data_IF_449391882851
#
_entry.id   IF_449391882851
#
_cell.length_a   1.000
_cell.length_b   1.000
_cell.length_c   1.000
_cell.angle_alpha   90.00
_cell.angle_beta   90.00
_cell.angle_gamma   90.00
#
_symmetry.space_group_name_H-M   'P 1'
#
loop_
_entity.id
_entity.type
_entity.pdbx_description
1 polymer ?
#
# COMPACT_ATOMS: atom_id res chain seq x y z
N UNK A 1 29.23 -2.14 -72.75
CA UNK A 1 29.97 -3.00 -70.81
C UNK A 1 30.15 -1.79 -70.53
N UNK A 2 29.61 -1.79 -69.36
CA UNK A 2 30.35 -0.72 -68.11
C UNK A 2 29.78 -1.32 -66.82
N UNK A 3 30.37 -1.59 -65.81
CA UNK A 3 30.52 -2.52 -64.90
C UNK A 3 29.28 -1.55 -64.00
N UNK A 4 28.41 -2.58 -62.94
CA UNK A 4 28.20 -1.85 -61.35
C UNK A 4 27.79 -3.19 -60.73
N UNK A 5 29.01 -2.97 -59.78
CA UNK A 5 29.35 -3.99 -58.71
C UNK A 5 28.22 -4.41 -57.70
N UNK A 6 28.21 -5.26 -57.20
CA UNK A 6 27.19 -5.32 -55.89
C UNK A 6 27.55 -5.14 -54.81
N UNK A 7 26.68 -4.15 -53.99
CA UNK A 7 26.94 -4.14 -52.21
C UNK A 7 25.69 -4.04 -51.47
N UNK A 8 25.88 -4.93 -51.72
CA UNK A 8 24.45 -5.58 -50.59
C UNK A 8 25.22 -6.00 -48.42
N UNK A 9 24.73 -4.42 -48.23
CA UNK A 9 25.39 -4.66 -47.08
C UNK A 9 24.81 -5.52 -45.93
N UNK A 10 25.02 -6.38 -45.30
CA UNK A 10 24.52 -7.44 -44.71
C UNK A 10 24.42 -7.37 -42.84
N UNK A 11 23.31 -6.68 -42.71
CA UNK A 11 23.43 -5.89 -41.27
C UNK A 11 22.68 -6.77 -40.72
N UNK A 12 23.89 -7.59 -39.82
CA UNK A 12 23.63 -8.16 -38.32
C UNK A 12 22.95 -7.85 -37.70
N UNK A 13 21.59 -8.26 -37.23
CA UNK A 13 21.00 -7.39 -36.12
C UNK A 13 21.34 -8.64 -35.04
N UNK A 14 22.36 -8.09 -34.25
CA UNK A 14 22.36 -9.02 -32.60
C UNK A 14 21.63 -9.05 -32.05
N UNK A 15 20.46 -9.98 -32.14
CA UNK A 15 19.46 -10.11 -31.27
C UNK A 15 20.00 -10.51 -29.71
N UNK A 16 19.72 -9.05 -28.82
CA UNK A 16 20.63 -8.64 -27.69
C UNK A 16 19.05 -7.97 -26.41
N UNK A 17 18.12 -8.84 -26.40
CA UNK A 17 17.09 -8.78 -25.96
C UNK A 17 17.05 -9.92 -24.50
N UNK A 18 18.10 -10.04 -23.30
CA UNK A 18 18.38 -10.53 -22.71
C UNK A 18 16.89 -9.70 -21.80
N UNK A 19 15.94 -10.42 -22.13
CA UNK A 19 14.57 -10.31 -21.37
C UNK A 19 14.45 -11.02 -19.90
N UNK A 20 14.56 -9.74 -18.36
CA UNK A 20 15.03 -10.45 -17.52
C UNK A 20 13.95 -11.64 -17.13
N UNK A 21 14.44 -12.53 -17.05
CA UNK A 21 13.34 -13.85 -16.28
C UNK A 21 12.84 -13.23 -15.09
N UNK A 22 12.02 -13.22 -14.74
CA UNK A 22 11.63 -12.65 -13.39
C UNK A 22 12.50 -13.63 -12.26
N UNK A 23 12.60 -12.72 -11.33
CA UNK A 23 12.91 -13.52 -10.48
C UNK A 23 11.98 -14.33 -9.88
N UNK A 24 12.07 -15.76 -9.83
CA UNK A 24 11.71 -16.79 -8.50
C UNK A 24 12.06 -16.28 -7.27
N UNK A 25 12.89 -15.77 -7.19
CA UNK A 25 13.52 -15.48 -5.54
C UNK A 25 12.30 -14.46 -4.76
N UNK A 26 11.93 -14.72 -3.87
CA UNK A 26 10.81 -14.20 -2.90
C UNK A 26 11.95 -13.45 -1.67
N UNK A 27 12.86 -12.71 -2.33
CA UNK A 27 14.26 -12.55 -1.63
C UNK A 27 15.21 -11.20 -2.24
N UNK A 28 15.05 -9.75 -2.22
CA UNK A 28 15.97 -8.74 -1.71
C UNK A 28 17.69 -9.49 -0.38
N UNK A 29 18.70 -10.26 -0.67
CA UNK A 29 19.85 -10.41 -0.20
C UNK A 29 20.05 -9.28 0.86
N UNK A 30 19.45 -7.76 0.46
CA UNK A 30 20.67 -6.84 1.19
C UNK A 30 19.73 -6.01 1.91
N UNK A 31 18.29 -6.38 2.50
CA UNK A 31 17.25 -5.11 3.39
C UNK A 31 18.77 -4.80 4.71
N UNK A 32 19.51 -4.06 4.67
CA UNK A 32 20.41 -4.05 5.69
C UNK A 32 19.90 -3.14 6.79
N UNK A 33 18.79 -3.11 7.12
CA UNK A 33 18.04 -2.64 7.76
C UNK A 33 17.59 -4.27 9.13
N UNK A 34 17.66 -5.11 8.17
CA UNK A 34 17.24 -6.31 9.45
C UNK A 34 18.20 -7.13 9.60
N UNK A 35 18.16 -7.29 11.45
CA UNK A 35 19.56 -8.07 12.19
C UNK A 35 19.65 -9.45 12.00
N UNK A 36 20.71 -9.91 11.75
CA UNK A 36 20.85 -11.47 11.33
C UNK A 36 22.25 -11.54 10.25
N UNK A 37 22.38 -13.38 10.35
CA UNK A 37 23.42 -13.43 9.39
C UNK A 37 22.55 -13.88 7.96
N UNK A 38 23.22 -13.76 6.86
CA UNK A 38 22.12 -14.03 5.49
C UNK A 38 21.78 -15.22 5.39
N UNK A 39 20.80 -15.49 4.37
CA UNK A 39 20.38 -16.90 4.28
C UNK A 39 21.30 -17.50 3.64
N UNK A 40 21.41 -19.19 4.28
CA UNK A 40 22.60 -19.92 3.75
C UNK A 40 22.25 -20.73 2.51
N UNK A 41 23.41 -21.24 1.65
CA UNK A 41 22.41 -21.42 0.53
C UNK A 41 21.68 -22.53 0.56
N UNK A 42 21.88 -23.81 1.91
CA UNK A 42 21.05 -24.67 1.90
C UNK A 42 19.80 -24.14 2.08
N UNK A 43 19.72 -23.25 2.95
CA UNK A 43 18.24 -22.55 3.34
C UNK A 43 17.36 -21.77 2.07
N UNK A 44 17.93 -21.27 1.18
CA UNK A 44 17.49 -20.67 0.20
C UNK A 44 17.55 -21.58 -1.03
N UNK A 45 17.74 -22.81 -0.82
CA UNK A 45 17.40 -24.24 -1.94
C UNK A 45 16.44 -24.67 -1.32
N UNK A 46 16.00 -24.97 0.00
CA UNK A 46 15.18 -25.48 0.89
C UNK A 46 13.71 -24.74 0.63
N UNK A 47 14.20 -23.13 0.71
CA UNK A 47 13.06 -22.64 0.25
C UNK A 47 12.40 -22.31 -0.85
N UNK A 48 13.48 -22.89 -1.56
CA UNK A 48 12.80 -22.74 -3.72
C UNK A 48 12.33 -23.83 -3.89
N UNK A 49 12.56 -24.96 -2.88
CA UNK A 49 12.13 -26.57 -3.41
C UNK A 49 10.52 -25.88 -2.44
N UNK A 50 10.46 -25.43 -1.40
CA UNK A 50 9.19 -25.34 -0.67
C UNK A 50 8.31 -24.59 -1.43
N UNK A 51 8.55 -23.45 -1.88
CA UNK A 51 7.70 -22.49 -2.74
C UNK A 51 7.01 -23.43 -3.89
N UNK A 52 8.28 -23.71 -4.46
CA UNK A 52 7.54 -24.82 -5.76
C UNK A 52 6.44 -25.96 -5.28
N UNK A 53 6.04 -26.14 -4.39
CA UNK A 53 5.52 -27.21 -3.67
C UNK A 53 4.62 -27.48 -2.84
N UNK A 54 4.44 -26.18 -1.98
CA UNK A 54 3.77 -26.28 -0.82
C UNK A 54 2.39 -24.78 -1.90
N UNK A 55 1.31 -25.37 -1.46
CA UNK A 55 -0.13 -24.01 -1.73
C UNK A 55 -0.16 -23.54 -1.30
N UNK A 56 0.07 -21.56 -1.86
CA UNK A 56 -0.06 -20.68 -0.45
C UNK A 56 -1.39 -20.40 -1.27
N UNK A 57 -2.55 -20.84 -0.93
CA UNK A 57 -3.64 -20.69 -1.80
C UNK A 57 -4.38 -18.92 -1.05
N UNK A 58 -4.63 -19.46 0.34
CA UNK A 58 -4.73 -18.14 1.04
C UNK A 58 -4.22 -16.12 0.26
N UNK A 59 -2.98 -16.51 -0.29
CA UNK A 59 -2.31 -15.35 -0.69
C UNK A 59 -2.45 -15.24 -2.19
N UNK A 60 -2.96 -15.99 -2.58
CA UNK A 60 -3.80 -15.86 -4.00
C UNK A 60 -5.14 -14.66 -3.65
N UNK A 61 -5.45 -14.42 -2.43
CA UNK A 61 -6.69 -13.90 -2.51
C UNK A 61 -6.71 -12.34 -2.58
N UNK A 62 -5.24 -12.25 -2.28
CA UNK A 62 -4.84 -10.44 -2.38
C UNK A 62 -4.88 -9.93 -3.98
N UNK A 63 -6.16 -9.37 -3.96
CA UNK A 63 -6.37 -8.39 -5.27
C UNK A 63 -5.99 -7.29 -5.31
N UNK A 64 -5.93 -6.25 -4.20
CA UNK A 64 -5.16 -4.79 -4.48
C UNK A 64 -3.85 -4.75 -3.41
N UNK A 65 -3.43 -3.63 -4.44
CA UNK A 65 -2.44 -2.78 -3.80
C UNK A 65 -2.80 -1.35 -3.40
N UNK A 66 -2.98 -0.48 -2.14
CA UNK A 66 -2.60 0.66 -1.96
C UNK A 66 -1.59 1.18 -1.22
N UNK A 67 -1.07 2.58 -1.41
CA UNK A 67 -0.53 3.08 -0.52
C UNK A 67 -1.05 4.43 0.19
N UNK A 68 -0.49 4.18 1.63
CA UNK A 68 -1.15 5.48 2.61
C UNK A 68 -0.18 5.84 3.73
N UNK A 69 -0.75 6.39 4.68
CA UNK A 69 -0.31 7.15 5.54
C UNK A 69 -1.06 6.69 6.70
N UNK A 70 0.20 6.10 7.62
CA UNK A 70 -0.95 6.11 9.11
C UNK A 70 -0.35 6.71 10.37
N UNK A 71 -1.29 7.13 11.20
CA UNK A 71 -0.74 7.54 12.48
C UNK A 71 -0.73 6.98 13.89
N UNK A 72 -0.43 7.47 14.68
CA UNK A 72 -0.32 6.19 15.75
C UNK A 72 -1.43 7.32 16.71
N UNK A 73 -2.42 6.11 16.96
CA UNK A 73 -3.63 6.84 17.72
C UNK A 73 -3.25 7.69 19.23
N UNK A 74 -1.98 6.74 19.82
CA UNK A 74 -1.46 7.75 21.06
C UNK A 74 -0.87 8.75 20.55
N UNK A 75 -0.09 8.79 19.68
CA UNK A 75 1.08 10.08 19.17
C UNK A 75 0.63 10.31 17.96
N UNK A 76 -0.39 11.27 17.54
CA UNK A 76 -0.93 11.60 16.37
C UNK A 76 0.49 11.97 15.41
N UNK A 77 1.38 12.60 15.90
CA UNK A 77 2.68 13.48 15.30
C UNK A 77 3.28 12.35 14.17
N UNK A 78 3.61 11.13 14.63
CA UNK A 78 4.69 10.14 14.08
C UNK A 78 3.58 9.75 12.90
N UNK A 79 4.13 9.94 11.75
CA UNK A 79 3.56 9.12 10.58
C UNK A 79 4.45 8.05 9.67
N UNK A 80 3.73 7.17 9.57
CA UNK A 80 4.33 6.02 8.90
C UNK A 80 3.58 6.04 7.50
N UNK A 81 4.19 5.65 6.11
CA UNK A 81 4.18 5.32 5.14
C UNK A 81 3.70 3.57 5.41
N UNK A 82 3.05 2.87 4.89
CA UNK A 82 2.08 1.76 4.59
C UNK A 82 1.74 0.85 3.09
N UNK A 83 1.96 0.06 2.63
CA UNK A 83 2.10 -0.58 1.06
C UNK A 83 0.82 -1.59 2.37
N UNK A 84 -0.74 -1.28 1.70
CA UNK A 84 -1.87 -2.58 1.97
C UNK A 84 -1.83 -3.39 0.50
N UNK A 85 -1.63 -4.99 1.22
CA UNK A 85 -1.88 -5.94 -0.13
C UNK A 85 -3.17 -6.43 0.63
N UNK A 86 -4.29 -6.34 -0.29
CA UNK A 86 -5.70 -6.57 0.44
C UNK A 86 -6.03 -7.88 0.05
N UNK A 87 -7.37 -8.39 0.32
CA UNK A 87 -7.84 -9.11 0.05
C UNK A 87 -9.63 -9.01 0.37
N UNK A 88 -10.43 -8.90 -0.85
CA UNK A 88 -11.85 -8.43 -0.74
C UNK A 88 -12.21 -10.44 0.36
N UNK A 89 -12.94 -10.15 0.93
CA UNK A 89 -13.26 -11.53 1.80
C UNK A 89 -14.83 -11.28 1.77
N UNK A 90 -15.46 -10.36 1.65
CA UNK A 90 -16.94 -9.99 1.40
C UNK A 90 -17.26 -8.26 0.61
N UNK A 91 -18.25 -8.32 0.01
CA UNK A 91 -18.83 -6.60 -0.37
C UNK A 91 -18.81 -6.31 0.64
N UNK A 92 -19.29 -6.35 2.34
CA UNK A 92 -18.90 -5.74 3.26
C UNK A 92 -17.14 -5.90 4.18
N UNK A 93 -16.37 -6.40 3.69
CA UNK A 93 -15.21 -6.78 4.65
C UNK A 93 -14.24 -7.06 3.40
N UNK A 94 -12.88 -6.22 4.00
CA UNK A 94 -11.80 -6.36 3.25
C UNK A 94 -11.04 -6.27 4.57
N UNK A 95 -9.56 -7.29 4.39
CA UNK A 95 -8.31 -6.74 4.88
C UNK A 95 -6.79 -7.32 4.11
N UNK A 96 -6.25 -6.49 4.91
CA UNK A 96 -4.99 -6.26 4.22
C UNK A 96 -3.84 -6.64 5.28
N UNK A 97 -2.58 -7.13 4.85
CA UNK A 97 -1.52 -6.99 5.27
C UNK A 97 -0.56 -5.57 4.53
N UNK A 98 -0.05 -5.29 5.56
CA UNK A 98 0.70 -3.76 5.93
C UNK A 98 2.14 -4.18 5.50
N UNK A 99 2.80 -2.99 4.52
CA UNK A 99 4.64 -3.77 4.69
C UNK A 99 4.93 -2.42 4.53
N UNK A 100 6.27 -1.98 5.03
CA UNK A 100 6.93 -0.67 5.28
C UNK A 100 7.41 -0.67 3.32
N UNK A 101 7.68 -1.42 2.73
CA UNK A 101 7.98 -1.02 1.02
C UNK A 101 6.98 -1.72 0.21
N UNK A 102 7.33 -1.86 -0.91
CA UNK A 102 6.47 -2.66 -1.89
C UNK A 102 7.03 -3.67 -2.42
N UNK A 103 8.76 -3.32 -1.78
CA UNK A 103 9.88 -4.49 -2.58
C UNK A 103 10.10 -5.71 -1.68
N UNK A 104 10.86 -6.78 -2.48
CA UNK A 104 11.03 -8.02 -2.28
C UNK A 104 12.17 -8.00 -0.47
N UNK A 105 11.54 -8.45 -0.03
CA UNK A 105 12.30 -8.04 1.53
C UNK A 105 11.45 -7.13 2.02
N UNK A 106 10.82 -6.83 2.28
CA UNK A 106 9.44 -5.47 3.04
C UNK A 106 9.21 -6.16 4.46
N UNK A 107 9.41 -5.36 5.67
CA UNK A 107 9.02 -6.01 6.31
C UNK A 107 7.36 -5.57 6.84
N UNK A 108 6.63 -6.90 7.15
CA UNK A 108 5.26 -6.67 7.44
C UNK A 108 5.24 -5.76 9.01
N UNK A 109 4.70 -4.60 8.89
CA UNK A 109 3.87 -3.78 9.63
C UNK A 109 2.78 -4.42 10.44
N UNK A 110 2.26 -4.63 9.75
CA UNK A 110 0.73 -4.88 10.41
C UNK A 110 -0.21 -5.56 9.88
N UNK A 111 -1.71 -5.72 10.20
CA UNK A 111 -2.83 -5.75 9.45
C UNK A 111 -3.66 -4.39 9.44
N UNK A 112 -5.00 -4.43 8.24
CA UNK A 112 -5.93 -3.57 8.54
C UNK A 112 -6.76 -4.57 8.15
N UNK A 113 -8.27 -4.06 8.80
CA UNK A 113 -9.50 -4.73 8.17
C UNK A 113 -10.37 -3.14 7.81
N UNK A 114 -11.28 -3.46 7.02
CA UNK A 114 -11.74 -2.51 6.56
C UNK A 114 -13.49 -2.66 6.41
N UNK A 115 -14.56 -2.55 6.59
CA UNK A 115 -15.92 -3.02 6.71
C UNK A 115 -16.78 -1.52 6.00
N UNK A 116 -17.83 -2.03 6.04
CA UNK A 116 -18.92 -1.22 5.17
C UNK A 116 -19.58 -0.16 6.37
N UNK A 117 -20.52 0.66 6.70
CA UNK A 117 -20.75 1.72 7.24
C UNK A 117 -22.25 0.48 7.88
N UNK A 118 -22.87 -0.51 7.17
CA UNK A 118 -23.45 -1.09 7.74
C UNK A 118 -22.58 -2.15 9.30
N UNK A 119 -21.76 -2.68 8.78
CA UNK A 119 -21.18 -3.17 9.76
C UNK A 119 -20.76 -2.24 10.74
N UNK A 120 -19.87 -1.49 10.43
CA UNK A 120 -19.67 -0.56 11.64
C UNK A 120 -20.80 0.15 12.24
N UNK A 121 -22.23 0.70 11.81
CA UNK A 121 -22.77 0.80 13.32
C UNK A 121 -24.03 -0.48 13.70
N UNK A 122 -23.10 -1.65 13.20
CA UNK A 122 -23.76 -2.53 14.06
C UNK A 122 -22.56 -3.07 15.08
N UNK A 123 -21.68 -2.48 15.35
CA UNK A 123 -20.59 -2.76 16.51
C UNK A 123 -21.25 -1.87 17.68
N UNK A 124 -20.16 -2.23 18.72
CA UNK A 124 -20.54 -1.83 19.98
C UNK A 124 -19.74 -0.15 20.10
N UNK A 125 -20.62 0.12 21.22
CA UNK A 125 -20.10 1.89 20.75
C UNK A 125 -18.52 1.82 21.66
N UNK A 126 -18.08 0.78 22.36
CA UNK A 126 -16.24 0.78 22.48
C UNK A 126 -15.87 0.59 21.74
N UNK A 127 -16.14 -0.48 20.56
CA UNK A 127 -15.53 -1.22 19.72
C UNK A 127 -15.17 0.25 18.40
N UNK A 128 -15.90 0.88 18.02
CA UNK A 128 -16.38 1.98 17.30
C UNK A 128 -15.13 2.65 17.31
N UNK A 129 -14.51 2.85 18.26
CA UNK A 129 -13.06 3.72 18.76
C UNK A 129 -12.01 3.49 18.36
N UNK A 130 -11.61 2.27 17.97
CA UNK A 130 -10.84 1.85 17.00
C UNK A 130 -10.54 1.95 15.67
N UNK A 131 -11.64 2.32 14.78
CA UNK A 131 -11.66 2.41 13.50
C UNK A 131 -11.81 4.06 13.06
N UNK A 132 -11.20 4.32 11.57
CA UNK A 132 -11.25 5.74 11.32
C UNK A 132 -11.55 5.37 9.26
N UNK A 133 -12.21 6.68 9.47
CA UNK A 133 -12.69 6.80 8.00
C UNK A 133 -11.90 7.58 7.16
N UNK A 134 -11.69 6.70 5.83
CA UNK A 134 -11.10 7.15 4.80
C UNK A 134 -11.43 8.26 3.83
N UNK A 135 -11.83 9.31 4.48
CA UNK A 135 -12.54 10.09 3.58
C UNK A 135 -11.44 11.33 2.95
N UNK A 136 -10.60 11.38 3.85
CA UNK A 136 -9.54 12.97 3.83
C UNK A 136 -8.28 11.99 2.65
N UNK A 137 -8.40 10.76 3.60
CA UNK A 137 -6.96 9.77 2.88
C UNK A 137 -7.49 10.02 0.75
N UNK A 138 -8.75 9.56 0.51
CA UNK A 138 -9.17 9.34 -1.34
C UNK A 138 -8.87 10.78 -1.40
N UNK A 139 -9.42 11.93 -0.60
CA UNK A 139 -10.18 13.68 -1.50
C UNK A 139 -8.70 13.81 -1.30
N UNK A 140 -7.80 14.04 -0.36
CA UNK A 140 -6.31 14.75 -0.56
C UNK A 140 -5.43 13.85 -1.64
N UNK A 141 -5.82 12.85 -2.31
CA UNK A 141 -4.76 12.09 -3.10
C UNK A 141 -3.46 12.01 -2.14
N UNK A 142 -3.72 11.52 -0.97
CA UNK A 142 -2.91 10.67 -0.04
C UNK A 142 -2.86 9.29 -0.60
N UNK A 143 -3.95 8.44 -0.36
CA UNK A 143 -4.16 6.97 -0.85
C UNK A 143 -4.35 6.63 -2.36
N UNK A 144 -3.28 5.94 -2.84
CA UNK A 144 -3.22 5.97 -3.74
C UNK A 144 -3.46 4.39 -4.18
N UNK A 145 -3.68 3.87 -5.55
CA UNK A 145 -3.21 2.40 -6.09
C UNK A 145 -1.95 2.42 -6.80
N UNK A 146 -0.83 2.08 -6.71
CA UNK A 146 0.38 2.16 -7.67
C UNK A 146 0.20 1.52 -8.71
N UNK A 147 0.51 2.25 -9.92
CA UNK A 147 0.36 1.46 -10.81
C UNK A 147 0.92 0.22 -11.66
N UNK A 148 0.21 -0.52 -12.07
CA UNK A 148 0.74 -2.02 -12.01
C UNK A 148 1.94 -1.55 -13.06
N UNK A 149 2.86 -2.67 -12.79
CA UNK A 149 4.02 -2.77 -13.92
C UNK A 149 3.70 -3.57 -15.34
N UNK A 150 3.47 -2.60 -16.54
CA UNK A 150 3.38 -2.93 -17.78
C UNK A 150 2.77 -2.09 -18.62
N UNK A 151 1.87 -2.54 -19.68
CA UNK A 151 1.55 -2.00 -20.67
C UNK A 151 -0.15 -1.07 -20.21
N UNK A 152 -0.57 -0.98 -19.24
CA UNK A 152 -1.48 -0.28 -18.74
C UNK A 152 -1.67 0.73 -19.20
N UNK A 153 -2.62 1.47 -20.15
CA UNK A 153 -2.97 3.23 -20.48
C UNK A 153 -2.97 3.56 -19.00
N UNK A 154 -2.47 5.11 -18.96
CA UNK A 154 -2.37 5.32 -17.76
C UNK A 154 -3.71 5.92 -17.54
N UNK A 155 -4.69 6.07 -18.49
CA UNK A 155 -6.35 6.51 -18.49
C UNK A 155 -7.34 5.68 -18.18
N UNK A 156 -7.01 4.66 -18.35
CA UNK A 156 -7.33 3.47 -18.02
C UNK A 156 -7.37 2.59 -16.73
N UNK A 157 -5.65 3.63 -16.33
CA UNK A 157 -5.44 3.01 -14.83
C UNK A 157 -5.69 3.85 -13.87
N UNK A 158 -6.16 5.44 -14.20
CA UNK A 158 -6.78 6.47 -13.41
C UNK A 158 -8.23 6.22 -12.83
N UNK A 159 -8.67 5.56 -14.22
CA UNK A 159 -10.06 5.16 -14.35
C UNK A 159 -10.70 3.68 -13.21
N UNK A 160 -9.99 3.23 -12.94
CA UNK A 160 -10.00 1.89 -12.43
C UNK A 160 -9.78 2.15 -10.81
N UNK A 161 -8.29 3.35 -11.11
CA UNK A 161 -8.28 3.23 -9.36
C UNK A 161 -9.31 4.54 -9.10
N UNK A 162 -9.90 5.22 -9.35
CA UNK A 162 -11.24 5.84 -9.44
C UNK A 162 -12.22 4.90 -8.75
N UNK A 163 -12.72 4.30 -9.30
CA UNK A 163 -13.78 3.22 -9.01
C UNK A 163 -13.60 2.47 -7.93
N UNK A 164 -11.95 2.25 -7.41
CA UNK A 164 -11.85 1.78 -6.45
C UNK A 164 -11.75 3.15 -5.08
N UNK A 165 -11.65 3.86 -5.55
CA UNK A 165 -11.71 5.24 -4.47
C UNK A 165 -13.04 5.68 -4.19
N UNK A 166 -13.79 5.37 -5.21
CA UNK A 166 -15.30 5.80 -4.45
C UNK A 166 -16.10 4.48 -3.52
N UNK A 167 -15.32 3.54 -3.78
CA UNK A 167 -15.87 2.28 -2.71
C UNK A 167 -15.11 2.75 -1.71
N UNK A 168 -13.93 2.36 -1.55
CA UNK A 168 -12.91 2.77 -0.05
C UNK A 168 -13.25 4.34 0.66
N UNK A 169 -13.45 5.25 0.13
CA UNK A 169 -14.17 6.82 0.70
C UNK A 169 -15.12 6.12 1.59
N UNK A 170 -16.16 5.02 1.33
CA UNK A 170 -17.03 4.59 2.33
C UNK A 170 -16.76 3.72 3.47
N UNK A 171 -15.65 2.67 3.32
CA UNK A 171 -15.44 1.98 4.40
C UNK A 171 -14.63 2.83 5.61
N UNK A 172 -14.89 1.97 6.48
CA UNK A 172 -13.97 2.27 8.08
C UNK A 172 -12.82 1.18 8.46
N UNK A 173 -11.96 1.79 8.76
CA UNK A 173 -10.58 1.07 8.54
C UNK A 173 -10.25 0.64 9.95
N UNK A 174 -9.59 -0.45 10.58
CA UNK A 174 -9.16 -0.36 11.81
C UNK A 174 -7.77 -0.99 11.71
N UNK A 175 -6.65 -0.77 11.84
CA UNK A 175 -5.04 -1.09 11.59
C UNK A 175 -4.50 -0.96 13.19
N UNK A 176 -3.69 -1.90 13.23
CA UNK A 176 -3.19 -2.41 14.09
C UNK A 176 -1.23 -2.94 13.48
N UNK A 177 -0.05 -2.09 13.99
CA UNK A 177 1.08 -2.05 13.76
C UNK A 177 1.74 -3.22 14.65
N UNK A 178 2.38 -3.93 14.52
CA UNK A 178 3.23 -4.59 14.53
C UNK A 178 4.86 -4.73 15.11
N UNK A 179 5.50 -3.67 14.10
CA UNK A 179 6.08 -3.04 13.87
C UNK A 179 6.23 -1.61 13.94
N UNK A 180 7.23 -1.02 15.01
CA UNK A 180 7.39 0.80 14.58
C UNK A 180 8.89 1.13 14.06
N UNK A 181 8.40 0.53 12.82
CA UNK A 181 9.87 0.90 11.80
C UNK A 181 10.42 2.42 11.78
N UNK A 182 9.72 3.54 12.23
CA UNK A 182 9.99 5.08 12.08
C UNK A 182 11.11 5.35 13.15
N UNK A 183 10.95 4.21 14.71
CA UNK A 183 11.90 4.41 16.02
C UNK A 183 13.15 3.80 15.21
N UNK A 184 13.24 3.53 14.00
CA UNK A 184 14.20 2.22 13.74
C UNK A 184 14.45 1.17 14.20
N UNK A 185 13.63 0.65 15.07
CA UNK A 185 14.09 -0.81 15.76
C UNK A 185 13.90 -1.55 14.53
N UNK A 186 15.10 -2.69 14.87
CA UNK A 186 15.43 -3.24 13.71
C UNK A 186 14.78 -4.71 14.00
N UNK A 187 13.66 -4.75 14.98
CA UNK A 187 12.89 -6.00 15.39
C UNK A 187 11.26 -5.30 15.87
N UNK A 188 10.70 -6.08 15.53
CA UNK A 188 9.40 -5.83 15.46
C UNK A 188 9.25 -5.96 17.33
N UNK A 189 9.79 -4.46 18.58
CA UNK A 189 9.72 -4.25 19.37
C UNK A 189 8.22 -3.86 20.32
N UNK A 190 7.75 -4.75 21.22
CA UNK A 190 7.04 -3.86 22.27
C UNK A 190 5.27 -4.39 21.91
N UNK A 191 4.20 -3.40 22.12
CA UNK A 191 3.28 -4.24 22.41
C UNK A 191 2.43 -3.47 20.72
N UNK A 192 1.38 -4.24 20.21
CA UNK A 192 0.53 -3.78 18.89
C UNK A 192 0.32 -2.51 19.12
N UNK A 193 0.28 -1.71 17.90
CA UNK A 193 -0.36 0.23 18.00
C UNK A 193 -0.88 0.37 17.29
N UNK A 194 -2.28 0.54 17.83
CA UNK A 194 -3.14 1.03 16.85
C UNK A 194 -3.18 2.18 16.09
N UNK A 195 -3.40 2.23 14.74
CA UNK A 195 -3.17 2.89 14.28
C UNK A 195 -4.76 3.71 13.18
N UNK A 196 -4.61 5.05 13.23
CA UNK A 196 -5.86 5.94 12.47
C UNK A 196 -4.96 6.79 11.43
N UNK A 197 -5.52 7.57 10.63
CA UNK A 197 -5.67 7.83 9.47
C UNK A 197 -6.01 9.43 9.98
N UNK A 198 -5.56 10.72 8.92
CA UNK A 198 -6.45 11.80 9.08
C UNK A 198 -7.64 12.43 8.40
N UNK A 199 -8.00 13.49 9.39
CA UNK A 199 -8.96 13.56 8.70
C UNK A 199 -9.53 15.35 8.32
N UNK A 200 -7.93 15.52 8.45
CA UNK A 200 -7.87 17.36 7.75
C UNK A 200 -6.51 17.12 7.49
N UNK A 201 -5.85 18.64 6.89
CA UNK A 201 -5.05 18.59 6.30
C UNK A 201 -3.36 19.25 7.66
N UNK A 202 -4.46 20.03 8.22
CA UNK A 202 -3.95 20.81 9.59
C UNK A 202 -3.29 19.56 10.24
N UNK A 203 -3.46 18.27 10.35
CA UNK A 203 -3.00 17.32 10.72
C UNK A 203 -2.13 16.48 10.49
N UNK A 204 -1.72 16.93 9.36
CA UNK A 204 -0.20 16.71 8.43
C UNK A 204 0.54 17.13 7.90
N UNK A 205 1.26 18.29 8.69
CA UNK A 205 2.37 19.58 8.63
C UNK A 205 2.76 19.19 7.27
N UNK A 206 3.69 18.43 7.47
CA UNK A 206 4.59 17.90 6.21
C UNK A 206 3.98 17.31 4.91
N UNK A 207 2.74 17.33 4.91
CA UNK A 207 2.05 16.15 3.86
C UNK A 207 2.51 16.44 2.37
N UNK A 208 2.67 17.60 1.73
CA UNK A 208 3.21 17.93 0.63
C UNK A 208 4.58 17.55 0.11
N UNK A 209 5.52 17.36 1.61
CA UNK A 209 6.91 16.99 0.87
C UNK A 209 7.18 15.13 1.00
N UNK A 210 6.19 15.04 2.05
CA UNK A 210 6.09 13.47 2.03
C UNK A 210 5.55 13.10 0.84
N UNK A 211 4.08 13.53 0.63
CA UNK A 211 3.26 12.90 -1.03
C UNK A 211 4.68 12.97 -2.00
N UNK A 212 5.19 14.08 -1.98
CA UNK A 212 6.47 14.41 -3.08
C UNK A 212 7.51 13.35 -3.44
N UNK A 213 8.05 12.99 -2.35
CA UNK A 213 8.96 11.85 -1.92
C UNK A 213 8.26 10.76 -2.40
N UNK A 214 6.82 10.42 -2.21
CA UNK A 214 6.34 9.07 -2.49
C UNK A 214 6.11 9.43 -4.15
N UNK A 215 5.10 9.91 -4.28
CA UNK A 215 5.09 9.95 -5.96
C UNK A 215 6.29 10.00 -6.90
N UNK A 216 7.42 10.37 -6.20
CA UNK A 216 8.66 9.74 -7.02
C UNK A 216 9.39 8.39 -6.79
N UNK A 217 8.91 7.35 -6.27
CA UNK A 217 8.97 5.78 -6.20
C UNK A 217 7.98 5.35 -7.03
N UNK A 218 6.61 6.12 -7.14
CA UNK A 218 5.66 5.20 -7.82
C UNK A 218 5.22 5.90 -9.38
N UNK A 219 5.71 4.88 -10.41
CA UNK A 219 5.69 6.09 -11.34
C UNK A 219 4.21 6.32 -11.68
N UNK A 220 3.79 7.55 -12.45
CA UNK A 220 2.23 7.56 -12.70
C UNK A 220 1.95 8.05 -11.45
N UNK A 221 2.29 8.08 -10.18
CA UNK A 221 1.36 8.41 -9.27
C UNK A 221 1.68 10.49 -9.29
N UNK A 222 0.66 10.99 -9.03
CA UNK A 222 0.68 12.63 -8.80
C UNK A 222 -0.38 13.01 -7.84
N UNK A 223 -0.40 13.16 -6.79
CA UNK A 223 -1.70 13.25 -5.47
C UNK A 223 -1.72 14.63 -6.03
N UNK A 224 -1.38 15.67 -6.46
CA UNK A 224 -2.26 16.57 -6.40
C UNK A 224 -3.39 17.04 -7.92
N UNK A 225 -3.06 15.73 -8.95
CA UNK A 225 -4.00 16.03 -10.06
C UNK A 225 -4.95 14.64 -9.68
N UNK A 226 -4.56 14.14 -8.47
CA UNK A 226 -5.64 12.86 -7.96
C UNK A 226 -6.45 13.74 -6.77
N UNK A 227 -6.17 14.70 -6.08
CA UNK A 227 -6.53 15.74 -5.28
C UNK A 227 -7.93 15.96 -6.20
N UNK A 228 -7.32 17.19 -7.19
CA UNK A 228 -8.10 17.54 -8.60
C UNK A 228 -9.41 16.82 -8.60
N UNK A 229 -8.65 15.50 -9.50
CA UNK A 229 -9.82 14.63 -10.30
C UNK A 229 -11.09 13.66 -8.85
N UNK A 230 -10.71 13.80 -7.87
CA UNK A 230 -11.51 13.28 -6.69
C UNK A 230 -12.79 14.43 -5.73
N UNK A 231 -12.26 15.42 -5.94
CA UNK A 231 -12.99 16.63 -5.29
C UNK A 231 -15.00 16.43 -5.55
N UNK A 232 -15.17 15.58 -6.25
CA UNK A 232 -16.65 15.36 -6.86
C UNK A 232 -17.33 13.87 -6.38
N UNK A 233 -16.47 13.47 -5.85
CA UNK A 233 -16.42 11.69 -4.99
C UNK A 233 -17.47 12.40 -4.08
N UNK A 234 -18.44 11.76 -4.01
CA UNK A 234 -19.05 12.29 -2.72
C UNK A 234 -18.74 11.61 -1.45
N UNK A 235 -18.92 12.71 -0.32
CA UNK A 235 -18.22 12.31 0.72
C UNK A 235 -19.75 11.01 1.67
N UNK A 236 -19.58 10.06 1.99
CA UNK A 236 -20.49 9.09 3.20
C UNK A 236 -20.83 10.26 3.96
N UNK A 237 -22.19 10.08 4.56
CA UNK A 237 -22.48 10.41 6.16
C UNK A 237 -21.98 9.52 6.99
N UNK A 238 -21.08 10.23 7.57
CA UNK A 238 -20.15 9.90 8.22
C UNK A 238 -20.69 9.44 10.00
N UNK A 239 -20.47 8.63 10.76
CA UNK A 239 -20.60 8.07 12.06
C UNK A 239 -19.97 8.61 13.05
N UNK A 240 -20.84 9.75 13.74
CA UNK A 240 -20.24 10.46 14.81
C UNK A 240 -19.17 9.66 15.77
N UNK A 241 -18.82 8.33 15.79
CA UNK A 241 -18.14 7.74 16.92
C UNK A 241 -16.99 7.75 16.10
N UNK A 242 -16.48 7.83 14.91
CA UNK A 242 -15.34 7.39 13.96
C UNK A 242 -14.16 8.34 14.50
N UNK A 243 -13.23 7.87 14.17
CA UNK A 243 -12.08 9.07 14.05
C UNK A 243 -11.88 9.68 15.63
N UNK A 244 -12.07 8.95 16.59
CA UNK A 244 -11.93 9.43 17.83
C UNK A 244 -10.51 9.72 18.60
N UNK A 245 -9.42 9.27 17.65
CA UNK A 245 -8.32 9.71 17.53
C UNK A 245 -7.99 11.57 17.68
N UNK A 246 -9.03 12.26 17.10
CA UNK A 246 -8.83 13.52 16.74
C UNK A 246 -9.83 14.20 16.77
N UNK A 247 -10.87 13.24 18.27
CA UNK A 247 -12.27 14.18 18.60
C UNK A 247 -11.62 14.98 19.68
N UNK A 248 -12.23 16.48 20.35
CA UNK A 248 -11.72 17.29 21.29
C UNK A 248 -11.96 16.63 22.33
N UNK A 249 -12.94 15.89 22.88
CA UNK A 249 -13.66 16.07 24.19
C UNK A 249 -13.34 14.29 24.46
N UNK A 250 -12.63 13.88 24.75
CA UNK A 250 -12.28 12.39 24.68
C UNK A 250 -13.00 12.22 25.89
N UNK A 251 -12.63 12.57 26.84
CA UNK A 251 -13.35 12.76 28.12
C UNK A 251 -14.51 12.90 28.77
N UNK A 252 -15.61 13.34 27.92
CA UNK A 252 -16.98 13.50 28.45
C UNK A 252 -18.20 12.39 27.94
N UNK A 253 -17.72 11.19 27.71
CA UNK A 253 -18.55 10.36 27.33
C UNK A 253 -17.90 8.89 28.33
#
# INVERSE_FOLDING_TARGET
>A
MSSSSDHTTSTKYSDSRDVPTPSLACHDPSNPLIPGSPKTALSSTLETGASLSQDFAPLKSICGHLNAFHVYASDPTRVVEANHYCAHLTEDVRQCILYDSPDPGARILGIEYMITPKLYEALPQEERRYWHTHVFEVKSGMLIMPKPTGLMPQVAWEKAERTEMEQVITLYGKIYHLWQVDRGDKLPLGEPQLMTSFTEESQFPDMEKVLDERDKRFPGADWRAKRESRKDIEVPVLHPDADWTWKKDKQQQ
#
